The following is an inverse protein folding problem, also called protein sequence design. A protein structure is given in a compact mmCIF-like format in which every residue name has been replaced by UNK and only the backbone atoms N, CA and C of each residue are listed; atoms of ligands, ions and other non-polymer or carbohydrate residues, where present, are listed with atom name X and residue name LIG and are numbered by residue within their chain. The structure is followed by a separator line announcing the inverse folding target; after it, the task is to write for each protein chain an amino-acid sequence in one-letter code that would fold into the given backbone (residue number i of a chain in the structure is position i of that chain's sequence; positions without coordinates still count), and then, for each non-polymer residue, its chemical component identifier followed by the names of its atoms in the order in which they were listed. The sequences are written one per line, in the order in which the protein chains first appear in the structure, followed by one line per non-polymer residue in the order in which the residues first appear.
data_IF_226878417622
#
_entry.id   IF_226878417622
#
_cell.length_a   1.000
_cell.length_b   1.000
_cell.length_c   1.000
_cell.angle_alpha   90.00
_cell.angle_beta   90.00
_cell.angle_gamma   90.00
#
_symmetry.space_group_name_H-M   'P 1'
#
loop_
_entity.id
_entity.type
_entity.pdbx_description
1 polymer ?
#
# COMPACT_ATOMS: atom_id res chain seq x y z
N UNK A 1 17.13 -15.96 -5.58
CA UNK A 1 15.90 -17.21 -5.91
C UNK A 1 14.79 -15.77 -6.42
N UNK A 2 14.23 -15.94 -7.69
CA UNK A 2 13.30 -14.50 -7.94
C UNK A 2 12.34 -15.36 -8.32
N UNK A 3 10.96 -15.41 -7.64
CA UNK A 3 9.89 -16.31 -7.68
C UNK A 3 9.52 -15.95 -9.77
N UNK A 4 9.25 -17.50 -10.30
CA UNK A 4 9.21 -17.63 -11.36
C UNK A 4 7.32 -17.23 -11.82
N UNK A 5 6.63 -17.73 -10.65
CA UNK A 5 5.28 -17.15 -10.98
C UNK A 5 4.76 -16.15 -10.00
N UNK A 6 3.54 -15.10 -10.25
CA UNK A 6 2.97 -14.14 -9.28
C UNK A 6 1.68 -14.42 -9.28
N UNK A 7 0.49 -15.09 -8.59
CA UNK A 7 -0.68 -15.14 -8.83
C UNK A 7 -1.12 -13.73 -8.02
N UNK A 8 -2.27 -13.40 -8.37
CA UNK A 8 -3.44 -12.48 -7.26
C UNK A 8 -3.74 -13.44 -6.21
N UNK A 9 -3.71 -12.97 -5.40
CA UNK A 9 -4.54 -12.91 -3.87
C UNK A 9 -5.54 -12.31 -3.72
N UNK A 10 -6.88 -12.68 -2.52
CA UNK A 10 -7.88 -11.58 -2.62
C UNK A 10 -7.23 -10.49 -2.23
N UNK A 11 -8.59 -9.69 -2.64
CA UNK A 11 -8.47 -8.16 -2.44
C UNK A 11 -9.79 -7.80 -1.76
N UNK A 12 -9.23 -6.42 -0.33
CA UNK A 12 -10.30 -6.02 0.39
C UNK A 12 -10.13 -4.42 -0.07
N UNK A 13 -11.28 -3.56 0.11
CA UNK A 13 -11.45 -2.26 -0.36
C UNK A 13 -11.88 -1.42 0.72
N UNK A 14 -10.90 -0.77 1.48
CA UNK A 14 -11.52 -0.03 2.51
C UNK A 14 -12.39 1.39 2.26
N UNK A 15 -14.13 1.32 1.85
CA UNK A 15 -14.41 2.25 0.87
C UNK A 15 -14.59 3.32 1.87
N UNK A 16 -14.36 2.96 3.18
CA UNK A 16 -14.90 4.30 4.23
C UNK A 16 -13.50 5.03 4.59
N UNK A 17 -12.30 4.72 4.54
CA UNK A 17 -11.03 5.17 4.96
C UNK A 17 -11.12 5.17 6.31
N UNK A 18 -11.13 3.69 6.75
CA UNK A 18 -11.40 3.42 8.50
C UNK A 18 -10.15 4.06 8.90
N UNK A 19 -8.82 4.43 8.68
CA UNK A 19 -7.48 4.82 9.14
C UNK A 19 -7.69 6.91 8.59
N UNK A 20 -8.88 7.23 8.34
CA UNK A 20 -8.40 8.68 7.59
C UNK A 20 -7.87 8.48 6.45
N UNK A 21 -7.38 10.13 5.65
CA UNK A 21 -6.80 10.69 4.62
C UNK A 21 -5.85 10.86 4.53
N UNK A 22 -5.20 10.66 5.82
CA UNK A 22 -3.59 10.97 6.05
C UNK A 22 -3.00 10.06 6.90
N UNK A 23 -1.78 9.40 6.20
CA UNK A 23 -1.45 8.14 6.56
C UNK A 23 0.33 8.13 7.01
N UNK A 24 0.46 7.59 7.44
CA UNK A 24 1.95 7.97 7.77
C UNK A 24 2.40 6.30 7.37
N UNK A 25 3.75 5.91 7.41
CA UNK A 25 4.38 4.48 7.64
C UNK A 25 3.71 3.76 8.63
N UNK A 26 3.47 3.80 9.70
CA UNK A 26 2.80 3.95 11.08
C UNK A 26 1.73 2.95 10.84
N UNK A 27 0.43 4.06 10.00
CA UNK A 27 -1.09 3.63 10.19
C UNK A 27 -1.56 3.01 8.87
N UNK A 28 -0.42 3.15 7.96
CA UNK A 28 0.15 1.95 7.07
C UNK A 28 0.02 0.27 7.48
N UNK A 29 0.50 0.22 8.55
CA UNK A 29 0.40 -1.05 8.84
C UNK A 29 -0.66 -1.14 9.55
N UNK A 30 -1.25 -0.27 10.52
CA UNK A 30 -2.59 -0.22 11.01
C UNK A 30 -3.94 -0.43 10.26
N UNK A 31 -3.78 -0.03 8.63
CA UNK A 31 -4.60 -0.22 7.72
C UNK A 31 -4.59 -1.97 7.23
N UNK A 32 -3.16 -2.47 7.51
CA UNK A 32 -3.32 -3.76 6.54
C UNK A 32 -3.66 -4.79 8.11
N UNK A 33 -3.55 -4.33 9.22
CA UNK A 33 -4.21 -4.89 10.45
C UNK A 33 -5.41 -4.99 10.19
N UNK A 34 -5.81 -4.37 9.94
CA UNK A 34 -7.50 -4.02 9.66
C UNK A 34 -8.00 -4.96 8.62
N UNK A 35 -7.51 -5.55 7.36
CA UNK A 35 -7.98 -5.99 6.55
C UNK A 35 -7.61 -7.43 6.43
N UNK A 36 -6.39 -8.03 7.10
CA UNK A 36 -6.19 -9.13 8.01
C UNK A 36 -6.81 -9.64 8.92
N UNK A 37 -7.22 -8.69 9.75
CA UNK A 37 -8.57 -9.15 10.71
C UNK A 37 -9.63 -8.93 10.58
N UNK A 38 -10.39 -8.23 9.37
CA UNK A 38 -11.62 -8.56 8.92
C UNK A 38 -12.24 -9.05 9.40
N UNK A 39 -13.76 -8.99 10.31
CA UNK A 39 -14.97 -9.88 10.31
C UNK A 39 -15.22 -10.23 9.10
N UNK A 40 -15.72 -9.73 7.70
CA UNK A 40 -16.06 -10.30 7.12
C UNK A 40 -14.68 -10.51 5.72
N UNK A 41 -14.52 -11.99 5.37
CA UNK A 41 -13.89 -11.50 3.78
C UNK A 41 -12.44 -10.70 4.37
N UNK A 42 -11.40 -11.42 5.59
CA UNK A 42 -10.18 -11.13 5.76
C UNK A 42 -9.42 -11.53 4.98
N UNK A 43 -8.08 -10.55 4.41
CA UNK A 43 -6.89 -11.18 3.91
C UNK A 43 -6.62 -12.52 4.09
N UNK A 44 -6.42 -13.65 3.50
CA UNK A 44 -5.05 -14.91 4.24
C UNK A 44 -3.81 -13.88 4.47
N UNK A 45 -3.38 -14.53 5.74
CA UNK A 45 -2.05 -14.23 6.66
C UNK A 45 -1.05 -15.18 5.77
N UNK A 46 -0.05 -14.47 5.03
CA UNK A 46 0.64 -15.79 4.54
C UNK A 46 2.08 -14.81 4.54
N UNK A 47 2.97 -15.26 5.86
CA UNK A 47 4.33 -14.66 5.91
C UNK A 47 5.49 -15.28 5.17
N UNK A 48 5.34 -16.36 4.75
CA UNK A 48 6.55 -17.31 3.79
C UNK A 48 6.30 -16.81 2.33
N UNK A 49 5.11 -16.78 1.64
CA UNK A 49 5.51 -16.85 -0.01
C UNK A 49 4.18 -15.48 -0.24
N UNK A 50 3.31 -14.97 0.16
CA UNK A 50 2.90 -13.82 -0.16
C UNK A 50 3.38 -12.62 0.29
N UNK A 51 3.04 -11.54 -0.50
CA UNK A 51 3.21 -9.98 0.19
C UNK A 51 1.94 -9.05 -0.07
N UNK A 52 1.75 -8.18 0.86
CA UNK A 52 0.58 -7.39 0.43
C UNK A 52 1.08 -6.08 -0.37
N UNK A 53 0.05 -5.83 -1.54
CA UNK A 53 -0.01 -4.42 -2.08
C UNK A 53 -1.07 -3.25 -1.21
N UNK A 54 -0.84 -2.56 -1.07
CA UNK A 54 -1.68 -1.25 -0.06
C UNK A 54 -1.49 -0.18 -1.32
N UNK A 55 -3.01 -0.06 -2.49
CA UNK A 55 -3.08 1.14 -3.08
C UNK A 55 -3.90 2.28 -2.29
N UNK A 56 -3.52 3.08 -2.34
CA UNK A 56 -4.50 3.98 -1.34
C UNK A 56 -5.32 4.94 -2.58
N UNK A 57 -6.41 5.27 -2.35
CA UNK A 57 -7.29 6.34 -3.15
C UNK A 57 -6.60 7.75 -3.42
N UNK A 58 -6.99 8.56 -4.42
CA UNK A 58 -6.69 9.77 -4.89
C UNK A 58 -6.89 10.94 -3.98
N UNK A 59 -7.48 10.38 -3.04
CA UNK A 59 -7.66 11.47 -1.90
C UNK A 59 -7.01 11.91 -0.36
N UNK A 60 -6.42 10.45 -0.69
CA UNK A 60 -5.81 9.79 0.57
C UNK A 60 -4.34 10.25 0.31
N UNK A 61 -3.85 10.83 1.53
CA UNK A 61 -2.19 11.41 1.77
C UNK A 61 -1.39 10.67 2.34
N UNK A 62 -0.29 10.15 2.33
CA UNK A 62 0.74 9.68 3.05
C UNK A 62 1.91 10.42 3.21
N UNK A 63 2.37 10.65 4.36
CA UNK A 63 4.12 11.40 4.47
C UNK A 63 4.75 10.61 3.20
N UNK A 64 5.36 11.98 2.91
CA UNK A 64 6.61 11.95 2.43
C UNK A 64 6.42 11.68 0.45
N UNK A 65 4.97 11.39 0.27
CA UNK A 65 4.78 11.18 -0.78
C UNK A 65 4.27 12.04 -1.90
N UNK A 66 4.84 11.83 -2.85
CA UNK A 66 5.60 13.07 -4.45
C UNK A 66 6.70 13.85 -3.78
N UNK A 67 6.75 13.90 -2.74
CA UNK A 67 8.22 14.78 -2.33
C UNK A 67 9.50 13.98 -2.38
N UNK A 68 10.00 12.66 -2.06
CA UNK A 68 10.79 11.94 -1.69
C UNK A 68 10.45 10.45 -2.58
N UNK A 69 9.29 10.10 -2.16
CA UNK A 69 9.26 8.84 -3.02
C UNK A 69 7.18 8.81 -3.78
N UNK A 70 7.59 7.87 -4.16
CA UNK A 70 6.12 7.29 -4.99
C UNK A 70 5.57 5.76 -4.25
N UNK A 71 6.28 5.62 -3.45
CA UNK A 71 5.73 4.32 -2.97
C UNK A 71 7.00 3.82 -2.28
N UNK A 72 6.75 2.80 -1.14
CA UNK A 72 7.72 2.05 -0.70
C UNK A 72 7.74 0.40 -0.11
N UNK A 73 8.54 -0.45 0.47
CA UNK A 73 7.87 -1.80 0.32
C UNK A 73 8.70 -1.53 1.90
N UNK A 74 8.33 -2.28 2.68
CA UNK A 74 8.55 -2.73 4.09
C UNK A 74 8.07 -4.16 4.87
N UNK A 75 8.67 -4.41 6.43
CA UNK A 75 7.64 -5.82 6.67
C UNK A 75 6.68 -5.18 7.68
N UNK A 76 5.93 -5.41 7.80
CA UNK A 76 5.00 -5.36 9.48
C UNK A 76 5.64 -5.72 10.65
N UNK A 77 5.28 -4.59 11.23
CA UNK A 77 5.85 -5.06 12.84
C UNK A 77 4.97 -5.75 13.92
N UNK A 78 5.18 -7.04 14.19
CA UNK A 78 4.33 -8.12 15.33
C UNK A 78 3.65 -7.42 16.14
N UNK A 79 4.55 -6.43 16.43
CA UNK A 79 3.99 -5.41 17.65
C UNK A 79 2.29 -4.72 17.41
N UNK A 80 2.16 -4.43 16.04
CA UNK A 80 1.36 -3.72 15.71
C UNK A 80 0.13 -4.94 14.71
N UNK A 81 1.00 -5.61 13.98
CA UNK A 81 -0.36 -6.60 12.96
C UNK A 81 -0.55 -8.00 14.18
N UNK A 82 0.41 -8.41 14.73
CA UNK A 82 0.63 -9.71 15.32
C UNK A 82 1.60 -10.87 13.96
N UNK A 83 1.88 -10.28 12.99
CA UNK A 83 2.82 -10.97 11.89
C UNK A 83 3.76 -9.95 11.75
N UNK A 84 4.73 -10.57 11.19
CA UNK A 84 5.50 -9.98 9.98
C UNK A 84 5.57 -10.55 8.72
N UNK A 85 4.79 -9.31 8.17
CA UNK A 85 4.29 -9.69 6.76
C UNK A 85 4.99 -8.71 6.02
N UNK A 86 5.78 -8.91 4.30
CA UNK A 86 6.05 -8.45 3.61
C UNK A 86 4.75 -7.59 2.55
N UNK A 87 5.13 -6.22 2.52
CA UNK A 87 4.00 -5.45 1.84
C UNK A 87 4.87 -4.66 0.88
N UNK A 88 4.20 -3.96 0.05
CA UNK A 88 4.58 -2.39 -0.30
C UNK A 88 3.35 -1.73 -0.77
N UNK A 89 3.31 -0.31 -0.23
CA UNK A 89 2.25 0.55 -0.55
C UNK A 89 2.90 1.73 -2.11
N UNK A 90 1.98 1.83 -2.70
CA UNK A 90 1.87 2.85 -3.70
C UNK A 90 1.00 4.05 -3.25
N UNK A 91 1.30 5.49 -3.71
CA UNK A 91 0.31 6.43 -3.61
C UNK A 91 -0.34 6.90 -5.30
N UNK A 92 -1.42 7.58 -4.85
CA UNK A 92 -1.81 7.77 -6.57
C UNK A 92 -1.29 9.46 -7.32
N UNK A 93 -0.74 8.67 -7.85
CA UNK A 93 0.58 9.09 -7.97
C UNK A 93 -0.48 10.11 -9.78
N UNK A 94 -1.64 9.77 -10.22
CA UNK A 94 -1.92 10.36 -11.17
C UNK A 94 -2.53 11.48 -10.89
N UNK A 95 -3.16 11.65 -9.71
CA UNK A 95 -3.69 13.00 -9.08
C UNK A 95 -2.70 13.65 -8.40
N UNK A 96 -1.77 12.88 -7.74
CA UNK A 96 -0.98 13.81 -6.99
C UNK A 96 0.77 14.22 -7.18
N UNK A 97 0.88 13.94 -8.16
CA UNK A 97 2.60 13.86 -8.69
C UNK A 97 2.22 13.24 -10.37
N UNK A 98 1.57 13.93 -11.12
CA UNK A 98 1.42 12.72 -12.68
C UNK A 98 2.87 13.41 -13.22
N UNK A 99 3.43 14.25 -13.33
CA UNK A 99 4.99 14.34 -13.70
C UNK A 99 5.95 13.84 -12.79
N UNK A 100 5.84 13.28 -11.94
CA UNK A 100 7.01 13.04 -11.11
C UNK A 100 6.85 11.12 -10.88
N UNK A 101 6.00 10.68 -10.14
CA UNK A 101 5.70 9.48 -10.24
C UNK A 101 4.53 8.57 -11.18
N UNK A 102 4.35 9.26 -12.33
CA UNK A 102 3.07 8.64 -13.37
C UNK A 102 4.42 8.61 -14.63
N UNK A 103 5.28 8.72 -14.67
CA UNK A 103 6.01 8.17 -15.86
C UNK A 103 5.99 7.21 -16.50
N UNK A 104 5.82 6.69 -16.94
CA UNK A 104 5.58 7.52 -19.00
C UNK A 104 4.01 7.66 -19.17
N UNK A 105 3.35 7.15 -18.25
CA UNK A 105 1.72 7.70 -18.12
C UNK A 105 1.17 9.21 -18.44
N UNK A 106 2.06 9.44 -17.86
CA UNK A 106 2.04 10.96 -17.48
C UNK A 106 3.28 12.02 -17.77
N UNK A 107 3.52 12.39 -18.54
CA UNK A 107 4.53 13.58 -19.03
C UNK A 107 4.59 14.62 -18.20
N UNK A 108 5.75 14.74 -17.76
CA UNK A 108 6.21 16.36 -16.85
C UNK A 108 6.08 17.52 -17.96
N UNK A 109 5.71 18.18 -17.33
CA UNK A 109 5.18 20.07 -18.04
C UNK A 109 6.35 19.98 -18.69
N UNK A 110 7.52 20.39 -18.47
CA UNK A 110 8.83 20.41 -18.61
C UNK A 110 9.72 19.83 -19.70
N UNK A 111 9.45 18.65 -20.02
CA UNK A 111 9.36 17.84 -21.48
C UNK A 111 8.96 18.51 -22.58
#
# INVERSE_FOLDING_TARGET
NISRTVRLGEEKNDRLLSHGKKLTRLSVQSVIKAAVTAKTKPLPINPKSGIYLLLTADDVYVQDFCQNVCGFHYFTFPSIVGYTLPYAWIGNSGKMCPGTCAYPFAVPEYI
#
